data_IF_543881014620
#
_entry.id   IF_543881014620
#
_cell.length_a   1.000
_cell.length_b   1.000
_cell.length_c   1.000
_cell.angle_alpha   90.00
_cell.angle_beta   90.00
_cell.angle_gamma   90.00
#
_symmetry.space_group_name_H-M   'P 1'
#
loop_
_entity.id
_entity.type
_entity.pdbx_description
1 polymer ?
#
# COMPACT_ATOMS: atom_id res chain seq x y z
N UNK A 1 -12.08 -22.18 29.64
CA UNK A 1 -11.03 -23.68 29.19
C UNK A 1 -12.68 -23.96 28.78
N UNK A 2 -12.93 -23.61 27.03
CA UNK A 2 -13.70 -24.27 26.48
C UNK A 2 -12.87 -25.47 25.76
N UNK A 3 -14.24 -26.12 25.44
CA UNK A 3 -13.42 -27.23 25.17
C UNK A 3 -13.28 -26.87 23.79
N UNK A 4 -12.00 -27.01 23.47
CA UNK A 4 -11.23 -27.26 22.18
C UNK A 4 -12.72 -28.05 20.74
N UNK A 5 -13.45 -28.16 20.45
CA UNK A 5 -14.03 -28.57 19.39
C UNK A 5 -13.09 -29.28 18.45
N UNK A 6 -13.46 -30.18 17.25
CA UNK A 6 -12.84 -30.19 16.04
C UNK A 6 -11.90 -29.32 15.53
N UNK A 7 -10.59 -29.24 15.58
CA UNK A 7 -9.80 -28.12 14.72
C UNK A 7 -10.43 -27.93 13.96
N UNK A 8 -11.37 -26.57 13.24
CA UNK A 8 -11.56 -25.99 11.69
C UNK A 8 -10.93 -26.46 10.60
N UNK A 9 -11.20 -26.36 9.87
CA UNK A 9 -10.49 -26.59 8.13
C UNK A 9 -9.52 -25.78 8.41
N UNK A 10 -8.18 -25.94 7.18
CA UNK A 10 -6.96 -25.23 6.86
C UNK A 10 -7.45 -23.96 6.30
N UNK A 11 -8.46 -24.42 4.96
CA UNK A 11 -9.00 -23.74 3.95
C UNK A 11 -7.52 -22.94 3.49
N UNK A 12 -6.42 -24.00 2.66
CA UNK A 12 -5.74 -23.83 2.08
C UNK A 12 -6.04 -24.19 0.98
N UNK A 13 -6.02 -24.39 -0.22
CA UNK A 13 -6.22 -24.88 -1.36
C UNK A 13 -5.06 -24.69 -2.15
N UNK A 14 -4.45 -25.79 -1.96
CA UNK A 14 -3.07 -26.28 -2.60
C UNK A 14 -3.82 -26.88 -3.66
N UNK A 15 -4.38 -26.46 -4.94
CA UNK A 15 -3.55 -27.37 -6.43
C UNK A 15 -3.35 -26.40 -7.37
N UNK A 16 -2.21 -25.71 -8.00
CA UNK A 16 -2.22 -25.04 -9.39
C UNK A 16 -2.85 -24.44 -10.40
N UNK A 17 -4.41 -24.38 -9.87
CA UNK A 17 -5.54 -23.87 -11.09
C UNK A 17 -6.29 -22.75 -10.38
N UNK A 18 -5.70 -21.83 -9.83
CA UNK A 18 -6.41 -20.44 -9.80
C UNK A 18 -5.04 -19.72 -11.15
N UNK A 19 -5.46 -20.00 -11.92
CA UNK A 19 -5.75 -19.08 -13.30
C UNK A 19 -7.24 -18.12 -13.21
N UNK A 20 -6.77 -16.57 -13.53
CA UNK A 20 -7.88 -15.35 -13.69
C UNK A 20 -8.93 -16.20 -14.20
N UNK A 21 -10.51 -15.88 -14.02
CA UNK A 21 -11.74 -15.98 -14.58
C UNK A 21 -12.41 -16.67 -14.37
N UNK A 22 -12.57 -17.51 -13.19
CA UNK A 22 -13.80 -19.20 -12.72
C UNK A 22 -14.48 -17.98 -11.75
N UNK A 23 -16.06 -18.16 -12.40
CA UNK A 23 -16.99 -18.09 -11.68
C UNK A 23 -17.51 -19.71 -11.28
N UNK A 24 -17.62 -20.33 -10.16
CA UNK A 24 -17.81 -21.48 -9.92
C UNK A 24 -17.28 -22.37 -10.27
N UNK A 25 -16.32 -22.90 -9.71
CA UNK A 25 -15.45 -24.07 -9.89
C UNK A 25 -15.45 -25.35 -8.67
N UNK A 26 -16.84 -26.12 -9.15
CA UNK A 26 -16.76 -27.25 -7.90
C UNK A 26 -15.57 -28.63 -8.33
N UNK A 27 -15.04 -28.73 -7.21
CA UNK A 27 -13.62 -29.91 -7.59
C UNK A 27 -12.52 -29.77 -7.76
N UNK A 28 -12.21 -29.03 -6.74
CA UNK A 28 -10.39 -28.59 -6.51
C UNK A 28 -9.98 -30.02 -6.49
N UNK A 29 -8.57 -30.43 -6.86
CA UNK A 29 -7.52 -31.57 -6.50
C UNK A 29 -7.29 -31.55 -4.98
N UNK A 30 -7.29 -32.49 -4.15
CA UNK A 30 -6.66 -32.75 -3.04
C UNK A 30 -5.07 -31.67 -3.28
N UNK A 31 -4.94 -31.04 -1.92
CA UNK A 31 -2.95 -31.13 -2.17
C UNK A 31 -2.18 -32.18 -2.25
N UNK A 32 -0.94 -31.79 -2.78
CA UNK A 32 0.11 -33.08 -2.40
C UNK A 32 -0.20 -33.40 -1.28
N UNK A 33 0.00 -34.42 -0.35
CA UNK A 33 -0.02 -34.58 1.12
C UNK A 33 1.30 -34.19 1.67
N UNK A 34 1.96 -33.93 0.87
CA UNK A 34 3.48 -32.95 1.37
C UNK A 34 2.82 -31.45 1.61
N UNK A 35 2.12 -30.71 1.07
CA UNK A 35 1.65 -29.22 1.31
C UNK A 35 0.59 -29.16 2.10
N UNK A 36 -0.63 -30.28 2.50
CA UNK A 36 -1.32 -30.45 3.50
C UNK A 36 -0.43 -30.49 5.16
N UNK A 37 0.37 -31.52 5.14
CA UNK A 37 1.27 -31.44 5.83
C UNK A 37 2.19 -30.04 6.19
N UNK A 38 2.84 -29.68 5.68
CA UNK A 38 3.78 -28.47 5.84
C UNK A 38 2.65 -27.40 6.35
N UNK A 39 1.44 -27.28 5.94
CA UNK A 39 0.33 -26.24 6.55
C UNK A 39 0.48 -26.26 8.12
N UNK A 40 0.08 -28.17 8.18
CA UNK A 40 -0.53 -28.44 9.84
C UNK A 40 0.55 -27.99 10.92
N UNK A 41 2.26 -28.10 10.05
CA UNK A 41 2.88 -28.08 10.70
C UNK A 41 3.09 -26.58 11.09
N UNK A 42 3.14 -25.29 10.27
CA UNK A 42 2.88 -24.09 9.97
C UNK A 42 1.89 -24.00 11.68
N UNK A 43 1.21 -24.21 11.32
CA UNK A 43 -0.17 -24.28 12.23
C UNK A 43 -0.09 -24.45 13.60
N UNK A 44 0.81 -25.79 13.72
CA UNK A 44 1.72 -25.66 15.23
C UNK A 44 2.51 -25.07 15.37
N UNK A 45 3.41 -24.60 14.79
CA UNK A 45 4.29 -22.99 14.92
C UNK A 45 3.17 -21.78 15.50
N UNK A 46 2.62 -21.67 14.70
CA UNK A 46 1.91 -20.39 14.95
C UNK A 46 0.62 -20.59 16.44
N UNK A 47 0.00 -21.90 16.39
CA UNK A 47 -0.30 -21.92 17.48
C UNK A 47 1.28 -22.15 19.13
N UNK A 48 2.13 -22.97 19.07
CA UNK A 48 2.96 -22.55 19.87
C UNK A 48 3.35 -20.90 19.84
N UNK A 49 3.66 -20.34 18.97
CA UNK A 49 3.51 -18.85 19.55
C UNK A 49 2.79 -18.19 19.79
N UNK A 50 1.66 -18.56 19.70
CA UNK A 50 0.33 -17.83 20.46
C UNK A 50 0.22 -18.64 21.93
N UNK A 51 0.58 -19.73 22.52
CA UNK A 51 0.90 -20.19 24.24
C UNK A 51 2.03 -19.71 24.23
N UNK A 52 3.08 -19.43 24.24
CA UNK A 52 4.22 -18.69 24.38
C UNK A 52 3.80 -16.92 24.75
N UNK A 53 3.26 -16.70 23.85
CA UNK A 53 2.60 -15.33 23.90
C UNK A 53 1.67 -15.06 25.25
N UNK A 54 1.00 -16.12 25.51
CA UNK A 54 0.14 -15.88 26.12
C UNK A 54 0.35 -16.43 27.79
N UNK A 55 1.76 -16.91 27.64
CA UNK A 55 2.59 -17.10 29.27
C UNK A 55 3.10 -16.03 29.38
N UNK A 56 3.61 -14.97 28.26
CA UNK A 56 4.29 -13.91 28.83
C UNK A 56 5.69 -13.66 27.99
N UNK A 57 6.32 -14.97 27.60
CA UNK A 57 7.31 -15.10 27.30
C UNK A 57 7.66 -14.48 25.44
N UNK A 58 7.52 -13.06 25.46
CA UNK A 58 7.35 -12.15 23.84
C UNK A 58 8.97 -13.22 22.98
N UNK A 59 9.25 -12.51 23.81
CA UNK A 59 10.93 -13.12 22.85
C UNK A 59 10.75 -14.57 22.44
N UNK A 60 10.71 -15.40 22.82
CA UNK A 60 10.26 -17.09 22.85
C UNK A 60 8.91 -17.03 21.58
N UNK A 61 8.19 -16.25 21.46
CA UNK A 61 7.09 -16.28 20.65
C UNK A 61 7.44 -15.64 18.73
N UNK A 62 8.19 -14.47 19.23
CA UNK A 62 8.95 -13.72 18.03
C UNK A 62 9.44 -15.09 17.44
N UNK A 63 10.92 -15.53 17.88
CA UNK A 63 11.79 -16.51 17.73
C UNK A 63 11.48 -17.54 16.81
N UNK A 64 9.99 -18.16 17.79
CA UNK A 64 9.28 -19.01 16.67
C UNK A 64 8.84 -18.84 15.98
N UNK A 65 8.18 -17.61 15.81
CA UNK A 65 7.17 -16.84 14.52
C UNK A 65 8.13 -16.76 13.41
N UNK A 66 9.22 -16.10 13.88
CA UNK A 66 10.12 -15.76 13.06
C UNK A 66 10.62 -16.90 12.09
N UNK A 67 10.74 -17.96 12.71
CA UNK A 67 11.72 -19.27 12.35
C UNK A 67 9.96 -19.76 10.85
N UNK A 68 8.89 -19.84 11.58
CA UNK A 68 7.80 -20.49 10.83
C UNK A 68 7.27 -19.28 9.53
N UNK A 69 7.30 -18.21 9.37
CA UNK A 69 7.52 -17.20 8.27
C UNK A 69 9.03 -17.29 7.54
N UNK A 70 9.96 -17.64 8.18
CA UNK A 70 11.02 -18.01 7.40
C UNK A 70 10.46 -19.39 6.29
N UNK A 71 10.13 -20.31 6.90
CA UNK A 71 10.01 -21.62 5.91
C UNK A 71 8.72 -20.94 5.47
N UNK A 72 8.31 -20.41 5.26
CA UNK A 72 7.30 -19.91 3.98
C UNK A 72 7.89 -19.26 3.20
N UNK A 73 8.75 -18.13 3.73
CA UNK A 73 9.00 -16.85 2.55
C UNK A 73 10.28 -17.96 1.94
N UNK A 74 11.33 -17.94 2.47
CA UNK A 74 13.10 -18.12 1.61
C UNK A 74 13.38 -19.54 2.65
N UNK A 75 12.47 -20.15 3.17
CA UNK A 75 13.25 -21.76 4.21
C UNK A 75 12.96 -22.79 3.36
N UNK A 76 12.32 -23.51 4.06
CA UNK A 76 12.33 -25.41 3.90
C UNK A 76 10.98 -25.29 2.75
N UNK A 77 10.38 -23.98 2.35
CA UNK A 77 9.67 -24.10 1.12
C UNK A 77 10.48 -24.40 -0.40
N UNK A 78 10.19 -25.73 -0.80
CA UNK A 78 11.15 -26.56 -2.11
C UNK A 78 10.47 -26.18 -3.31
N UNK A 79 9.50 -25.22 -3.42
CA UNK A 79 8.90 -24.17 -4.11
C UNK A 79 8.09 -22.96 -3.17
N UNK A 80 8.82 -21.84 -3.99
CA UNK A 80 8.43 -20.63 -3.41
C UNK A 80 6.63 -20.56 -3.52
N UNK A 81 5.76 -21.11 -4.73
CA UNK A 81 4.74 -20.99 -4.90
C UNK A 81 3.71 -22.25 -4.21
N UNK A 82 4.59 -23.46 -3.38
CA UNK A 82 3.79 -23.92 -2.15
C UNK A 82 3.83 -22.76 -0.73
N UNK A 83 5.08 -22.37 -0.48
CA UNK A 83 5.19 -21.41 0.25
C UNK A 83 3.83 -20.07 0.73
N UNK A 84 3.15 -19.62 -0.52
CA UNK A 84 2.61 -18.87 -0.43
C UNK A 84 1.19 -19.67 -0.44
N UNK A 85 1.20 -21.05 -0.73
CA UNK A 85 -0.51 -21.50 -1.16
C UNK A 85 -1.46 -21.69 -0.30
N UNK A 86 -0.90 -21.13 1.11
CA UNK A 86 -2.51 -20.92 2.00
C UNK A 86 -2.20 -19.37 2.51
N UNK A 87 -2.66 -18.81 1.90
CA UNK A 87 -2.84 -17.01 1.93
C UNK A 87 -3.40 -16.82 3.83
N UNK A 88 -4.05 -17.50 3.88
CA UNK A 88 -4.46 -17.37 5.31
C UNK A 88 -3.75 -17.90 6.68
N UNK A 89 -2.72 -18.47 6.38
CA UNK A 89 -1.86 -19.50 7.06
C UNK A 89 -0.97 -18.27 7.43
N UNK A 90 0.08 -17.75 6.28
CA UNK A 90 0.36 -16.41 5.80
C UNK A 90 -0.04 -15.02 6.75
N UNK A 91 -1.32 -14.96 6.85
CA UNK A 91 -1.97 -13.70 7.42
C UNK A 91 -2.04 -14.29 8.86
N UNK A 92 -2.72 -15.13 9.30
CA UNK A 92 -2.43 -15.72 10.74
C UNK A 92 -0.93 -15.88 11.32
N UNK A 93 0.00 -16.24 10.67
CA UNK A 93 1.69 -15.92 11.14
C UNK A 93 1.97 -14.70 11.24
N UNK A 94 1.84 -13.41 10.62
CA UNK A 94 2.17 -12.05 10.43
C UNK A 94 1.18 -11.78 11.51
N UNK A 95 -0.02 -12.05 11.62
CA UNK A 95 -1.05 -11.40 12.84
C UNK A 95 -0.20 -11.86 14.04
N UNK A 96 -0.17 -12.76 14.10
CA UNK A 96 0.30 -13.34 15.60
C UNK A 96 1.87 -12.66 15.98
N UNK A 97 2.43 -12.74 15.00
CA UNK A 97 4.18 -11.66 14.80
C UNK A 97 3.57 -10.66 15.58
N UNK A 98 2.96 -10.35 14.96
CA UNK A 98 2.78 -8.75 15.60
C UNK A 98 2.01 -8.61 16.69
N UNK A 99 0.97 -9.67 16.94
CA UNK A 99 0.77 -9.37 19.09
C UNK A 99 2.01 -9.71 19.64
N UNK A 100 3.16 -10.16 19.49
CA UNK A 100 3.70 -10.74 19.74
C UNK A 100 4.47 -9.45 20.27
N UNK A 101 4.42 -8.36 19.56
CA UNK A 101 5.12 -6.93 19.30
C UNK A 101 4.45 -6.09 20.20
N UNK A 102 2.92 -6.10 19.64
CA UNK A 102 2.60 -4.63 20.29
C UNK A 102 1.68 -5.33 21.53
N UNK A 103 1.74 -6.87 22.06
CA UNK A 103 1.28 -6.89 23.73
C UNK A 103 2.38 -7.02 24.72
N UNK A 104 4.05 -6.54 24.01
CA UNK A 104 4.80 -7.17 25.51
C UNK A 104 4.78 -6.14 26.29
N UNK A 105 4.38 -7.02 27.48
CA UNK A 105 4.26 -6.63 28.77
C UNK A 105 5.58 -5.75 29.44
N UNK A 106 6.14 -6.23 29.24
CA UNK A 106 7.79 -5.64 29.23
C UNK A 106 8.02 -3.87 28.61
N UNK A 107 7.38 -3.54 28.12
CA UNK A 107 7.52 -2.40 27.25
C UNK A 107 6.54 -1.40 28.29
N UNK A 108 7.24 -0.46 29.05
CA UNK A 108 6.31 0.54 29.39
C UNK A 108 5.56 1.80 28.52
N UNK A 109 4.61 1.66 28.29
CA UNK A 109 3.45 2.80 27.85
C UNK A 109 3.93 4.13 27.82
N UNK A 110 3.80 4.82 26.01
CA UNK A 110 4.68 5.71 25.97
C UNK A 110 6.20 6.45 26.24
N UNK A 111 7.17 5.03 25.76
CA UNK A 111 8.22 5.09 25.72
C UNK A 111 8.80 5.16 24.68
N UNK A 112 9.72 5.20 23.99
CA UNK A 112 10.44 5.23 22.74
C UNK A 112 10.58 3.96 22.41
N UNK A 113 10.69 2.31 23.12
CA UNK A 113 11.16 1.31 22.81
C UNK A 113 9.61 1.07 22.46
N UNK A 114 8.23 0.97 23.18
CA UNK A 114 7.03 0.87 23.22
C UNK A 114 6.82 1.31 21.98
N UNK A 115 6.85 2.54 21.78
CA UNK A 115 6.19 3.15 20.30
C UNK A 115 6.98 2.02 19.21
N UNK A 116 8.28 1.93 19.11
CA UNK A 116 8.95 1.46 17.91
C UNK A 116 8.48 -0.24 17.78
N UNK A 117 8.20 -1.13 19.16
CA UNK A 117 7.33 -2.02 18.89
C UNK A 117 6.19 -1.83 18.08
N UNK A 118 5.40 -0.78 18.56
CA UNK A 118 4.15 -0.95 17.69
C UNK A 118 4.32 -0.15 16.30
N UNK A 119 5.33 0.29 16.52
CA UNK A 119 5.40 0.19 14.42
C UNK A 119 5.76 -0.59 14.29
N UNK A 120 7.10 -1.77 14.58
CA UNK A 120 6.96 -3.23 14.04
C UNK A 120 5.90 -3.44 14.03
N UNK A 121 5.24 -4.07 15.05
CA UNK A 121 3.59 -4.62 14.97
C UNK A 121 2.75 -3.84 14.20
N UNK A 122 2.89 -2.86 13.68
CA UNK A 122 1.74 -2.75 12.15
C UNK A 122 2.28 -2.63 11.32
N UNK A 123 4.10 -3.30 10.86
CA UNK A 123 3.86 -3.38 9.43
C UNK A 123 3.49 -5.18 9.50
N UNK A 124 3.80 -5.45 10.77
CA UNK A 124 3.26 -7.16 10.42
C UNK A 124 1.65 -7.30 9.90
N UNK A 125 1.00 -6.62 10.92
CA UNK A 125 -0.47 -5.97 10.62
C UNK A 125 -0.71 -5.82 8.64
N UNK A 126 -0.07 -4.96 8.87
CA UNK A 126 -0.19 -4.62 7.32
C UNK A 126 0.27 -5.77 6.38
N UNK A 127 1.72 -6.86 6.46
CA UNK A 127 1.49 -8.29 6.22
C UNK A 127 0.41 -9.10 5.97
N UNK A 128 -0.30 -9.00 6.77
CA UNK A 128 -1.06 -9.51 7.72
C UNK A 128 -2.31 -9.15 6.60
N UNK A 129 -2.87 -8.22 6.84
CA UNK A 129 -3.84 -7.42 5.95
C UNK A 129 -3.64 -8.13 4.21
N UNK A 130 -2.28 -7.69 3.61
CA UNK A 130 -2.28 -8.10 2.07
C UNK A 130 -2.75 -9.84 2.29
N UNK A 131 -2.19 -10.42 2.65
CA UNK A 131 -2.87 -11.95 2.83
C UNK A 131 -4.11 -12.02 3.04
N UNK A 132 -4.77 -11.88 3.48
CA UNK A 132 -6.15 -11.61 4.49
C UNK A 132 -7.56 -11.02 2.96
N UNK A 133 -6.80 -10.26 2.50
CA UNK A 133 -7.42 -9.81 1.52
C UNK A 133 -7.44 -10.22 0.21
N UNK A 134 -6.04 -11.08 -0.22
CA UNK A 134 -5.67 -11.99 -0.73
C UNK A 134 -7.21 -13.11 -0.76
N UNK A 135 -6.74 -13.63 0.43
CA UNK A 135 -8.28 -14.79 0.86
C UNK A 135 -9.75 -14.44 1.01
N UNK A 136 -9.83 -13.02 0.97
CA UNK A 136 -11.13 -12.25 0.86
C UNK A 136 -11.50 -12.33 -0.56
N UNK A 137 -10.65 -11.73 -1.52
CA UNK A 137 -11.46 -11.17 -2.80
C UNK A 137 -11.07 -12.62 -3.85
N UNK A 138 -9.93 -14.15 -3.36
CA UNK A 138 -9.82 -15.38 -4.05
C UNK A 138 -11.31 -15.87 -3.86
N UNK A 139 -10.91 -16.01 -2.40
CA UNK A 139 -11.28 -17.91 -1.73
C UNK A 139 -12.53 -17.45 -0.97
N UNK A 140 -12.80 -16.76 -0.61
CA UNK A 140 -14.58 -15.63 0.77
C UNK A 140 -15.46 -15.33 -0.35
N UNK A 141 -14.57 -14.89 -1.73
CA UNK A 141 -15.97 -13.94 -2.26
C UNK A 141 -16.80 -15.17 -3.18
N UNK A 142 -18.36 -14.68 -3.39
CA UNK A 142 -18.89 -15.39 -3.68
C UNK A 142 -19.68 -14.79 -4.65
N UNK A 143 -19.72 -14.91 -6.28
CA UNK A 143 -20.69 -14.05 -7.03
C UNK A 143 -21.71 -14.49 -6.91
N UNK A 144 -23.27 -14.14 -7.28
CA UNK A 144 -24.57 -14.17 -7.60
C UNK A 144 -24.29 -14.72 -8.99
N UNK A 145 -25.00 -15.68 -9.54
CA UNK A 145 -25.16 -16.01 -10.61
C UNK A 145 -25.88 -15.17 -11.46
N UNK A 146 -25.69 -14.12 -12.62
CA UNK A 146 -26.75 -13.62 -13.09
C UNK A 146 -26.99 -12.28 -12.53
N UNK A 147 -26.58 -11.74 -11.31
CA UNK A 147 -26.77 -10.65 -10.56
C UNK A 147 -25.61 -9.34 -10.76
N UNK A 148 -24.76 -9.71 -10.85
CA UNK A 148 -23.37 -8.63 -10.75
C UNK A 148 -23.07 -8.58 -9.63
N UNK A 149 -24.14 -9.16 -7.95
CA UNK A 149 -23.48 -8.91 -6.86
C UNK A 149 -22.63 -10.07 -6.24
N UNK A 150 -21.36 -9.58 -5.63
CA UNK A 150 -20.98 -10.44 -4.96
C UNK A 150 -21.22 -10.20 -3.41
N UNK A 151 -20.87 -11.06 -2.93
CA UNK A 151 -21.13 -11.39 -1.01
C UNK A 151 -20.35 -12.35 -0.49
N UNK A 152 -19.65 -11.88 0.70
CA UNK A 152 -18.29 -12.74 1.39
C UNK A 152 -18.48 -13.69 2.66
N UNK A 153 -17.90 -14.69 1.95
CA UNK A 153 -18.10 -15.74 3.50
C UNK A 153 -17.70 -15.91 4.46
N UNK A 154 -17.86 -15.13 5.58
CA UNK A 154 -17.01 -14.71 6.46
C UNK A 154 -16.33 -16.16 6.92
N UNK A 155 -17.55 -17.17 7.44
CA UNK A 155 -16.86 -18.50 7.87
C UNK A 155 -15.87 -19.19 6.96
N UNK A 156 -15.45 -18.95 6.14
CA UNK A 156 -14.29 -18.98 5.50
C UNK A 156 -13.10 -18.55 5.98
N UNK A 157 -13.09 -17.69 6.61
CA UNK A 157 -12.36 -17.39 7.42
C UNK A 157 -12.51 -17.33 9.29
N UNK A 158 -13.33 -17.06 9.47
CA UNK A 158 -13.44 -16.89 10.76
C UNK A 158 -13.68 -18.75 11.29
N UNK A 159 -14.00 -19.07 10.68
CA UNK A 159 -14.55 -20.94 11.03
C UNK A 159 -13.49 -21.53 10.52
N UNK A 160 -11.68 -20.84 10.54
CA UNK A 160 -10.93 -21.77 10.16
C UNK A 160 -9.87 -22.59 11.32
N UNK A 161 -8.84 -23.02 10.92
CA UNK A 161 -7.51 -23.44 12.26
C UNK A 161 -7.60 -22.28 12.33
N UNK A 162 -6.88 -21.30 11.71
CA UNK A 162 -6.25 -20.38 11.98
C UNK A 162 -6.88 -19.36 12.59
N UNK A 163 -5.73 -19.10 13.73
CA UNK A 163 -5.95 -18.21 14.76
C UNK A 163 -6.34 -16.49 14.15
N UNK A 164 -7.02 -16.08 13.18
CA UNK A 164 -7.43 -14.92 12.79
C UNK A 164 -8.86 -14.89 11.99
N UNK A 165 -9.19 -13.79 12.54
CA UNK A 165 -10.38 -12.70 12.11
C UNK A 165 -10.37 -11.81 11.66
N UNK A 166 -11.45 -10.99 10.58
CA UNK A 166 -11.26 -9.91 9.86
C UNK A 166 -11.54 -9.10 10.90
N UNK A 167 -12.52 -9.27 11.67
CA UNK A 167 -12.86 -8.26 12.60
C UNK A 167 -11.82 -8.05 13.80
N UNK A 168 -11.37 -8.67 13.80
CA UNK A 168 -10.40 -8.46 14.56
C UNK A 168 -9.10 -7.79 14.18
N UNK A 169 -8.64 -8.28 13.11
CA UNK A 169 -7.48 -7.57 12.51
C UNK A 169 -7.37 -6.59 12.27
N UNK A 170 -8.77 -5.61 11.92
CA UNK A 170 -9.61 -4.05 11.89
C UNK A 170 -8.77 -3.47 12.98
N UNK A 171 -9.52 -4.28 13.88
CA UNK A 171 -9.30 -3.84 15.63
C UNK A 171 -8.17 -3.27 16.20
N UNK A 172 -7.07 -4.37 16.06
CA UNK A 172 -5.92 -4.42 16.31
C UNK A 172 -4.74 -3.89 16.00
N UNK A 173 -5.41 -3.20 13.93
CA UNK A 173 -4.69 -1.99 13.25
C UNK A 173 -4.51 -0.53 13.82
N UNK A 174 -6.20 -0.66 14.49
CA UNK A 174 -6.52 0.81 15.07
C UNK A 174 -6.19 0.93 16.56
N UNK A 175 -6.25 -0.05 17.15
CA UNK A 175 -5.11 -0.08 18.81
C UNK A 175 -3.84 0.42 18.59
N UNK A 176 -3.38 -0.35 17.39
CA UNK A 176 -1.75 -0.31 17.22
C UNK A 176 -1.49 1.04 16.99
N UNK A 177 -1.96 1.58 15.75
CA UNK A 177 -1.82 2.98 15.64
C UNK A 177 -2.31 3.87 16.79
N UNK A 178 -3.51 4.24 17.25
CA UNK A 178 -3.75 4.70 18.33
C UNK A 178 -2.74 4.80 19.31
N UNK A 179 -1.88 3.70 19.64
CA UNK A 179 -0.78 3.24 20.67
C UNK A 179 0.34 4.06 20.46
N UNK A 180 0.69 4.23 18.77
CA UNK A 180 1.99 5.39 18.08
C UNK A 180 1.59 6.73 18.11
N UNK A 181 0.11 6.74 17.93
CA UNK A 181 -0.55 8.56 18.39
C UNK A 181 -0.43 8.73 19.64
N UNK A 182 -0.77 7.95 20.64
CA UNK A 182 -0.42 8.35 22.14
C UNK A 182 0.85 9.50 22.66
N UNK A 183 1.89 8.91 21.82
CA UNK A 183 3.41 9.48 21.73
C UNK A 183 3.28 10.41 21.34
N UNK A 184 2.36 11.48 21.01
CA UNK A 184 2.28 12.62 20.57
C UNK A 184 2.94 13.03 18.92
N UNK A 185 2.86 11.46 18.40
CA UNK A 185 3.13 11.82 16.80
C UNK A 185 2.40 10.39 15.89
N UNK A 186 2.09 10.38 14.79
CA UNK A 186 1.62 9.39 13.82
C UNK A 186 2.68 8.68 13.37
N UNK A 187 2.25 7.66 13.23
CA UNK A 187 2.64 6.31 12.37
C UNK A 187 3.10 7.22 10.75
N UNK A 188 4.76 6.07 10.70
CA UNK A 188 5.43 6.60 9.56
C UNK A 188 6.64 7.18 9.78
N UNK A 189 7.20 7.69 8.97
CA UNK A 189 8.72 8.71 8.70
C UNK A 189 7.96 9.96 9.37
N UNK A 190 8.80 10.59 10.46
CA UNK A 190 8.91 11.88 10.57
C UNK A 190 9.21 12.89 9.22
N UNK A 191 8.17 14.28 8.59
CA UNK A 191 9.19 14.95 8.18
C UNK A 191 10.54 15.43 8.63
N UNK A 192 11.07 15.61 7.95
CA UNK A 192 12.84 16.54 7.99
C UNK A 192 13.21 17.62 7.55
N UNK A 193 11.82 17.99 7.22
CA UNK A 193 11.54 19.85 7.38
C UNK A 193 10.21 19.98 7.28
N UNK A 194 9.40 19.68 8.26
CA UNK A 194 8.02 20.65 8.39
C UNK A 194 7.67 21.47 7.52
N UNK A 195 8.34 22.13 8.13
CA UNK A 195 7.97 24.06 7.59
C UNK A 195 8.84 23.64 6.02
N UNK A 196 8.89 23.28 5.41
CA UNK A 196 8.89 23.51 3.44
C UNK A 196 8.44 24.66 3.28
N UNK A 197 8.56 25.74 2.48
CA UNK A 197 7.41 26.44 1.76
C UNK A 197 6.87 25.78 0.76
N UNK A 198 5.35 25.60 0.80
CA UNK A 198 4.55 24.89 -0.14
C UNK A 198 5.34 25.24 -1.53
N UNK A 199 5.22 26.46 -1.64
CA UNK A 199 5.92 27.02 -3.64
C UNK A 199 7.30 26.84 -3.48
N UNK A 200 8.30 26.12 -2.67
CA UNK A 200 9.75 26.14 -2.84
C UNK A 200 9.87 25.47 -3.80
N UNK A 201 11.10 26.01 -5.13
CA UNK A 201 11.69 25.49 -5.99
C UNK A 201 12.99 25.50 -5.40
N UNK A 202 13.36 24.61 -6.08
CA UNK A 202 14.93 23.98 -6.35
C UNK A 202 15.12 24.37 -7.64
N UNK A 203 15.85 25.26 -8.05
CA UNK A 203 15.93 25.05 -9.50
C UNK A 203 17.30 24.56 -9.80
N UNK A 204 17.94 23.45 -9.00
CA UNK A 204 18.70 22.65 -9.36
C UNK A 204 18.21 20.85 -9.86
N UNK A 205 17.04 21.06 -9.12
CA UNK A 205 16.43 19.51 -9.52
C UNK A 205 15.65 19.81 -10.49
N UNK A 206 15.68 18.49 -11.51
CA UNK A 206 14.60 18.51 -12.66
C UNK A 206 13.61 17.25 -12.02
N UNK A 207 12.39 17.47 -12.27
CA UNK A 207 11.17 16.89 -11.91
C UNK A 207 10.61 16.42 -13.12
N UNK A 208 9.87 15.24 -13.05
CA UNK A 208 8.78 14.51 -13.67
C UNK A 208 7.52 14.20 -13.46
N UNK A 209 6.43 14.19 -14.20
CA UNK A 209 5.13 13.02 -13.79
C UNK A 209 4.89 12.31 -14.82
N UNK A 210 4.96 11.57 -13.90
CA UNK A 210 4.40 10.16 -15.00
C UNK A 210 3.27 9.14 -14.79
N UNK A 211 2.04 9.32 -15.98
CA UNK A 211 0.63 8.68 -15.66
C UNK A 211 0.52 7.17 -16.38
N UNK A 212 -0.18 6.79 -15.87
CA UNK A 212 -1.36 5.59 -17.10
C UNK A 212 -2.67 5.75 -17.06
N UNK A 213 -2.86 6.15 -18.40
CA UNK A 213 -4.13 6.26 -18.92
C UNK A 213 -4.91 5.41 -19.94
N UNK A 214 -4.33 3.90 -19.78
CA UNK A 214 -5.09 3.24 -20.38
C UNK A 214 -6.67 2.65 -20.16
N UNK A 215 -7.22 3.26 -20.79
CA UNK A 215 -8.83 3.13 -20.98
C UNK A 215 -9.29 3.09 -22.21
N UNK A 216 -10.57 2.49 -21.84
CA UNK A 216 -11.60 2.34 -23.53
C UNK A 216 -11.89 4.33 -23.79
N UNK A 217 -11.45 4.44 -25.47
CA UNK A 217 -11.78 5.42 -25.90
C UNK A 217 -12.96 6.26 -24.86
N UNK A 218 -13.92 6.02 -24.77
CA UNK A 218 -14.95 6.87 -24.64
C UNK A 218 -15.13 7.23 -22.88
N UNK A 219 -13.84 6.60 -22.74
CA UNK A 219 -13.98 6.76 -20.68
C UNK A 219 -13.46 8.32 -20.71
N UNK A 220 -14.29 8.88 -19.71
CA UNK A 220 -14.19 10.70 -19.53
C UNK A 220 -12.94 10.91 -18.80
N UNK A 221 -12.62 9.90 -17.69
CA UNK A 221 -11.41 10.23 -16.78
C UNK A 221 -10.20 9.95 -17.18
N UNK A 222 -9.39 9.24 -18.18
CA UNK A 222 -8.40 10.01 -19.34
C UNK A 222 -8.12 11.32 -19.75
N UNK A 223 -9.35 12.13 -20.10
CA UNK A 223 -9.33 13.47 -21.05
C UNK A 223 -9.00 14.58 -19.61
N UNK A 224 -9.97 14.34 -18.42
CA UNK A 224 -9.85 14.94 -17.72
C UNK A 224 -8.58 15.09 -16.62
N UNK A 225 -8.06 13.49 -16.27
CA UNK A 225 -7.07 13.70 -15.42
C UNK A 225 -5.91 13.91 -16.35
N UNK A 226 -5.67 13.84 -17.74
CA UNK A 226 -4.05 14.31 -18.88
C UNK A 226 -4.53 15.68 -18.97
N UNK A 227 -5.74 16.44 -18.72
CA UNK A 227 -5.01 17.40 -18.78
C UNK A 227 -5.21 18.58 -17.37
N UNK A 228 -5.77 17.66 -16.16
CA UNK A 228 -5.32 18.18 -14.67
C UNK A 228 -3.82 18.36 -15.07
N UNK A 229 -2.88 16.65 -15.09
CA UNK A 229 -1.88 17.03 -14.66
C UNK A 229 -1.04 17.52 -15.79
N UNK A 230 -1.07 17.67 -17.03
CA UNK A 230 -0.80 18.58 -17.72
C UNK A 230 -0.49 20.07 -17.79
N UNK A 231 -1.64 21.07 -16.61
CA UNK A 231 -1.89 22.11 -16.28
C UNK A 231 -0.67 22.27 -15.50
N UNK A 232 -1.01 21.38 -14.40
CA UNK A 232 -0.28 21.92 -13.11
C UNK A 232 1.13 21.52 -13.63
N UNK A 233 1.68 20.46 -14.94
CA UNK A 233 2.89 20.35 -14.97
C UNK A 233 3.59 21.58 -15.97
N UNK A 234 2.98 21.83 -16.27
CA UNK A 234 3.23 23.06 -17.31
C UNK A 234 3.33 24.71 -16.52
N UNK A 235 2.40 24.89 -15.41
CA UNK A 235 2.58 25.60 -14.31
C UNK A 235 3.73 25.73 -13.96
N UNK A 236 4.67 24.66 -13.65
CA UNK A 236 5.44 24.25 -12.85
C UNK A 236 6.77 23.84 -13.44
N UNK A 237 7.10 24.17 -14.73
CA UNK A 237 7.92 23.58 -15.59
C UNK A 237 8.28 22.18 -15.23
N UNK A 238 7.70 21.01 -14.53
CA UNK A 238 8.00 19.74 -14.88
C UNK A 238 7.99 19.15 -16.57
N UNK A 239 8.65 17.68 -16.37
CA UNK A 239 8.42 17.18 -17.39
C UNK A 239 7.00 16.13 -17.50
N UNK A 240 6.32 16.00 -18.26
CA UNK A 240 5.29 15.50 -18.33
C UNK A 240 5.02 14.36 -19.12
N UNK A 241 5.11 12.78 -18.77
CA UNK A 241 4.69 11.72 -19.96
C UNK A 241 3.60 10.91 -19.36
N UNK A 242 3.12 10.73 -20.05
CA UNK A 242 1.40 9.70 -20.41
C UNK A 242 1.61 8.60 -21.31
N UNK A 243 1.46 7.61 -20.85
CA UNK A 243 0.83 6.11 -21.19
C UNK A 243 -0.66 6.31 -21.58
N UNK A 244 -1.00 5.36 -22.57
CA UNK A 244 -2.76 5.51 -23.11
C UNK A 244 -2.83 4.11 -23.71
N UNK A 245 -2.13 3.16 -23.90
CA UNK A 245 -2.20 2.36 -24.49
C UNK A 245 -1.63 1.09 -22.99
N UNK A 246 -2.04 -0.05 -23.29
CA UNK A 246 -2.00 -1.27 -22.60
C UNK A 246 -0.45 -1.77 -22.20
N UNK A 247 0.76 -1.44 -21.72
CA UNK A 247 2.02 -1.85 -21.93
C UNK A 247 2.49 -3.21 -21.50
N UNK A 248 1.68 -4.19 -20.63
CA UNK A 248 1.64 -5.53 -21.59
C UNK A 248 0.23 -6.30 -21.23
N UNK A 249 0.17 -6.83 -22.23
CA UNK A 249 -0.95 -8.16 -22.40
C UNK A 249 -1.23 -9.07 -21.49
N UNK A 250 -0.38 -9.78 -20.77
CA UNK A 250 -0.09 -10.81 -20.02
C UNK A 250 -0.39 -10.55 -18.44
N UNK A 251 -0.22 -9.09 -18.46
CA UNK A 251 -1.39 -8.74 -16.69
C UNK A 251 -1.57 -8.26 -16.60
N UNK A 252 -2.40 -7.55 -15.17
CA UNK A 252 -3.50 -6.29 -15.12
C UNK A 252 -2.88 -5.21 -15.74
N UNK A 253 -3.65 -4.66 -15.94
CA UNK A 253 -3.45 -2.98 -16.39
C UNK A 253 -2.63 -2.73 -15.40
N UNK A 254 -3.02 -2.73 -14.52
CA UNK A 254 -2.62 -1.64 -12.72
C UNK A 254 -0.87 -2.39 -12.96
N UNK A 255 -0.54 -3.05 -13.46
CA UNK A 255 1.05 -3.51 -12.78
C UNK A 255 1.95 -2.63 -14.18
N UNK A 256 0.88 -1.77 -15.31
CA UNK A 256 1.82 -0.93 -16.16
C UNK A 256 2.26 -0.01 -15.82
N UNK A 257 2.13 0.33 -14.36
CA UNK A 257 2.96 1.83 -13.88
C UNK A 257 4.26 1.28 -13.49
N UNK A 258 4.41 -0.12 -13.53
CA UNK A 258 6.26 -0.52 -13.04
C UNK A 258 7.26 -0.25 -14.44
N UNK A 259 6.43 -0.65 -15.25
CA UNK A 259 7.01 -0.56 -16.70
C UNK A 259 7.20 0.40 -17.27
N UNK A 260 6.08 1.71 -16.83
CA UNK A 260 6.53 2.67 -17.59
C UNK A 260 7.08 3.51 -16.57
N UNK A 261 7.12 3.34 -15.50
CA UNK A 261 7.93 4.20 -14.54
C UNK A 261 9.45 3.53 -15.11
N UNK A 262 9.76 2.45 -15.26
CA UNK A 262 11.01 1.98 -15.45
C UNK A 262 11.80 2.41 -16.56
N UNK A 263 11.18 3.00 -17.72
CA UNK A 263 11.35 3.39 -19.20
C UNK A 263 11.32 4.78 -18.51
N UNK A 264 10.81 5.64 -17.75
CA UNK A 264 11.09 7.49 -17.38
C UNK A 264 12.41 7.49 -16.73
N UNK A 265 13.21 6.42 -15.58
CA UNK A 265 13.72 6.33 -14.72
C UNK A 265 15.31 6.32 -16.13
N UNK A 266 14.91 6.26 -17.27
CA UNK A 266 15.84 6.04 -18.48
C UNK A 266 16.49 7.43 -19.29
N UNK A 267 15.59 8.41 -18.65
CA UNK A 267 15.38 9.63 -19.00
C UNK A 267 16.68 10.40 -18.34
N UNK A 268 17.90 10.67 -18.60
CA UNK A 268 18.86 11.42 -17.86
C UNK A 268 18.51 12.84 -17.85
N UNK A 269 17.48 13.17 -17.77
CA UNK A 269 16.92 14.53 -17.93
C UNK A 269 15.97 15.13 -16.86
N UNK A 270 15.83 14.24 -16.18
CA UNK A 270 15.00 14.13 -15.38
C UNK A 270 16.00 13.29 -13.61
N UNK A 271 15.47 14.15 -12.51
CA UNK A 271 16.24 13.14 -11.73
C UNK A 271 15.02 12.85 -10.52
N UNK A 272 14.23 12.93 -10.60
CA UNK A 272 13.05 12.92 -9.83
C UNK A 272 11.43 12.57 -10.86
N UNK A 273 11.09 11.36 -10.51
CA UNK A 273 9.40 11.50 -11.39
C UNK A 273 8.40 10.82 -9.85
N UNK A 274 7.58 11.71 -10.27
CA UNK A 274 6.50 11.61 -9.40
C UNK A 274 5.36 10.80 -10.38
N UNK A 275 5.20 9.17 -9.80
CA UNK A 275 4.33 8.48 -10.33
C UNK A 275 3.00 9.19 -9.72
N UNK A 276 1.76 8.85 -10.57
CA UNK A 276 0.50 9.65 -10.41
C UNK A 276 -0.68 9.24 -10.98
N UNK A 277 -1.38 7.98 -10.17
CA UNK A 277 -2.79 7.64 -11.11
C UNK A 277 -3.87 8.57 -11.67
N UNK A 278 -4.13 7.16 -12.99
CA UNK A 278 -4.92 8.18 -13.88
C UNK A 278 -6.32 8.87 -13.09
N UNK A 279 -6.55 8.44 -11.93
CA UNK A 279 -7.59 8.67 -11.06
C UNK A 279 -7.21 9.47 -9.91
N UNK A 280 -5.99 9.97 -10.18
CA UNK A 280 -6.30 11.13 -9.52
C UNK A 280 -5.82 12.24 -9.30
N UNK A 281 -6.03 13.24 -8.90
CA UNK A 281 -5.81 15.09 -9.25
C UNK A 281 -5.08 16.02 -8.50
N UNK A 282 -4.28 16.91 -9.43
CA UNK A 282 -3.92 18.09 -8.62
C UNK A 282 -5.33 19.02 -8.07
N UNK A 283 -5.21 19.28 -7.01
CA UNK A 283 -6.19 20.16 -6.56
C UNK A 283 -5.81 21.50 -5.78
N UNK A 284 -4.89 21.51 -5.17
CA UNK A 284 -3.80 22.54 -4.53
C UNK A 284 -2.58 23.01 -6.05
N UNK A 285 -2.42 23.37 -6.77
CA UNK A 285 -1.37 23.45 -7.69
C UNK A 285 -0.58 25.23 -7.42
N UNK A 286 -0.55 25.47 -6.35
CA UNK A 286 0.64 26.27 -5.44
C UNK A 286 1.76 24.94 -4.56
N UNK A 287 1.06 24.13 -4.49
CA UNK A 287 2.14 22.85 -3.60
C UNK A 287 2.91 22.64 -4.85
N UNK A 288 4.22 22.63 -4.65
CA UNK A 288 4.97 22.13 -5.42
C UNK A 288 5.65 20.54 -5.30
N UNK A 289 6.25 19.76 -6.24
CA UNK A 289 6.87 18.51 -5.90
C UNK A 289 8.14 18.60 -5.15
N UNK A 290 8.50 19.57 -5.11
CA UNK A 290 10.24 20.27 -4.63
C UNK A 290 10.02 20.16 -3.33
N UNK A 291 8.72 21.12 -2.90
CA UNK A 291 8.93 21.38 -1.23
C UNK A 291 7.77 19.77 -0.69
N UNK A 292 7.03 18.90 -1.67
CA UNK A 292 6.70 17.55 -0.87
C UNK A 292 8.04 16.62 -0.72
N UNK A 293 9.23 16.55 -1.73
CA UNK A 293 10.67 15.56 -1.50
C UNK A 293 11.27 16.47 -0.30
N UNK A 294 11.39 17.53 0.00
CA UNK A 294 12.30 18.67 0.91
C UNK A 294 11.84 18.17 2.26
N UNK A 295 10.11 18.21 2.15
CA UNK A 295 9.33 18.35 3.37
C UNK A 295 9.96 16.47 3.86
N UNK A 296 10.18 15.33 3.37
CA UNK A 296 10.58 14.13 3.56
C UNK A 296 11.99 13.98 3.59
N UNK A 297 12.45 14.70 2.86
CA UNK A 297 13.56 14.24 2.15
C UNK A 297 15.17 15.09 2.18
N UNK A 298 15.07 16.13 3.12
CA UNK A 298 16.18 16.78 3.37
C UNK A 298 17.04 16.47 4.25
N UNK A 299 18.28 16.67 4.66
CA UNK A 299 19.52 16.36 5.17
C UNK A 299 19.60 16.73 6.60
N UNK A 300 17.89 17.25 7.03
CA UNK A 300 17.87 17.34 8.47
C UNK A 300 17.03 18.56 8.33
N UNK A 301 16.76 19.07 9.31
CA UNK A 301 16.29 20.26 9.42
C UNK A 301 16.77 21.53 9.26
N UNK A 302 16.37 22.39 8.29
CA UNK A 302 17.20 23.38 7.45
C UNK A 302 16.47 24.47 8.97
N UNK A 303 17.48 25.67 9.54
CA UNK A 303 17.01 26.93 10.30
C UNK A 303 17.02 27.58 9.24
N UNK A 304 16.03 27.58 8.16
CA UNK A 304 16.03 28.73 6.90
C UNK A 304 15.90 27.74 5.67
N UNK A 305 15.37 28.11 4.82
CA UNK A 305 14.72 28.00 3.52
C UNK A 305 16.99 27.95 3.02
N UNK A 306 17.22 29.01 2.33
CA UNK A 306 18.45 28.81 1.79
C UNK A 306 19.30 27.77 2.77
N UNK A 307 19.89 27.73 3.94
CA UNK A 307 20.06 26.44 4.51
C UNK A 307 19.60 25.06 3.59
N UNK A 308 18.24 24.83 4.02
CA UNK A 308 17.81 23.95 3.77
C UNK A 308 18.41 23.30 1.79
N UNK A 309 18.07 24.33 1.26
CA UNK A 309 18.40 24.09 -0.09
C UNK A 309 20.05 23.78 -0.18
N UNK A 310 20.76 24.92 0.49
CA UNK A 310 22.10 24.46 1.30
C UNK A 310 22.63 23.08 0.97
N UNK A 311 21.60 22.30 2.01
CA UNK A 311 22.18 20.92 2.43
C UNK A 311 21.68 20.01 1.44
N UNK A 312 20.33 20.10 0.67
CA UNK A 312 19.96 19.46 -0.23
C UNK A 312 18.79 17.94 -0.14
N UNK A 313 18.67 17.43 -0.74
CA UNK A 313 17.75 16.26 -0.79
C UNK A 313 19.20 15.09 -0.39
N UNK A 314 18.76 14.18 1.14
CA UNK A 314 19.57 13.05 1.24
C UNK A 314 19.73 11.99 0.34
N UNK A 315 20.97 11.92 -0.36
CA UNK A 315 21.30 11.35 -1.29
C UNK A 315 21.02 9.25 -1.04
N UNK A 316 20.83 9.22 0.01
CA UNK A 316 20.36 7.88 0.30
C UNK A 316 19.13 7.76 0.24
N UNK A 317 18.09 8.79 -0.07
CA UNK A 317 16.29 8.91 -0.39
C UNK A 317 16.02 8.36 -1.67
N UNK A 318 15.47 7.20 -2.44
CA UNK A 318 15.37 6.86 -3.52
C UNK A 318 13.52 6.78 -3.63
N UNK A 319 12.95 6.94 -2.66
CA UNK A 319 11.60 6.80 -2.61
C UNK A 319 10.90 7.06 -1.97
N UNK A 320 9.68 8.23 -2.00
CA UNK A 320 8.69 9.07 -1.05
C UNK A 320 7.47 8.49 -1.46
N UNK A 321 6.71 8.05 -0.75
CA UNK A 321 5.77 6.71 -1.14
C UNK A 321 4.71 7.42 0.13
N UNK A 322 3.13 7.03 -0.02
CA UNK A 322 2.21 7.43 1.04
C UNK A 322 1.82 6.03 1.41
N UNK A 323 1.47 6.13 3.03
CA UNK A 323 0.94 5.19 3.79
C UNK A 323 -0.15 5.62 4.53
N UNK A 324 -1.13 4.68 4.49
CA UNK A 324 -2.60 5.32 5.24
C UNK A 324 -2.91 4.16 6.53
N UNK A 325 -3.95 4.30 7.22
CA UNK A 325 -4.26 2.65 7.87
C UNK A 325 -3.85 1.34 7.23
N UNK A 326 -4.45 0.78 6.12
CA UNK A 326 -4.33 -0.27 5.93
C UNK A 326 -2.69 -0.25 5.77
N UNK A 327 -2.07 0.41 4.74
CA UNK A 327 -0.86 0.37 4.15
C UNK A 327 -0.29 1.55 3.03
N UNK A 328 0.83 0.83 2.45
CA UNK A 328 1.39 1.93 1.68
C UNK A 328 0.39 2.23 0.51
N UNK A 329 0.04 3.01 -0.13
CA UNK A 329 -0.27 3.32 -1.67
C UNK A 329 0.05 3.68 -2.50
N UNK A 330 0.40 2.78 -3.30
CA UNK A 330 0.97 3.39 -5.00
C UNK A 330 0.80 4.43 -5.92
N UNK A 331 -0.32 4.91 -5.70
CA UNK A 331 -1.42 5.70 -6.33
C UNK A 331 -0.55 7.05 -6.96
N UNK A 332 -0.16 7.49 -5.94
CA UNK A 332 0.66 8.19 -5.51
C UNK A 332 2.41 8.27 -5.09
N UNK A 333 3.57 8.21 -5.97
CA UNK A 333 5.03 8.19 -5.10
C UNK A 333 5.85 8.49 -5.70
N UNK A 334 7.03 9.55 -5.67
CA UNK A 334 8.54 9.68 -6.10
C UNK A 334 9.55 8.37 -6.04
N UNK A 335 10.03 8.34 -6.99
CA UNK A 335 11.23 7.94 -7.49
C UNK A 335 12.22 8.41 -7.95
N UNK A 336 13.49 8.36 -7.16
CA UNK A 336 14.59 8.81 -8.30
C UNK A 336 15.15 8.23 -8.87
N UNK A 337 15.78 8.85 -10.25
CA UNK A 337 16.16 7.96 -11.23
C UNK A 337 17.61 7.79 -10.34
N UNK A 338 17.57 6.24 -10.44
CA UNK A 338 18.93 5.62 -9.57
C UNK A 338 18.60 4.17 -10.48
N UNK A 339 20.39 3.56 -9.75
CA UNK A 339 20.22 1.80 -10.26
C UNK A 339 19.28 1.36 -8.98
N UNK A 340 19.09 2.08 -8.00
CA UNK A 340 18.46 1.28 -6.89
C UNK A 340 16.81 1.62 -7.22
N UNK A 341 16.53 2.32 -7.91
CA UNK A 341 15.26 2.71 -8.41
C UNK A 341 14.40 1.23 -9.19
N UNK A 342 15.73 1.52 -10.69
CA UNK A 342 15.71 0.46 -11.32
C UNK A 342 15.67 -1.05 -11.16
N UNK A 343 16.53 -1.41 -9.99
CA UNK A 343 16.29 -2.50 -8.99
C UNK A 343 15.29 -2.93 -8.57
N UNK A 344 14.61 -1.74 -8.10
CA UNK A 344 13.29 -1.86 -7.02
C UNK A 344 12.03 -2.22 -7.96
N UNK A 345 12.16 -1.78 -9.33
CA UNK A 345 10.81 -2.31 -10.02
C UNK A 345 11.50 -3.61 -10.70
N UNK A 346 12.22 -3.63 -11.17
CA UNK A 346 12.69 -5.49 -11.63
C UNK A 346 12.20 -5.98 -10.43
N UNK A 347 12.88 -5.84 -9.89
CA UNK A 347 12.39 -6.96 -8.40
C UNK A 347 11.11 -7.09 -8.13
N UNK A 348 10.68 -5.91 -8.44
CA UNK A 348 8.52 -5.79 -7.60
C UNK A 348 8.02 -6.73 -9.18
N UNK A 349 8.08 -6.28 -10.74
CA UNK A 349 8.40 -6.70 -11.62
C UNK A 349 8.04 -8.63 -11.52
N UNK A 350 8.82 -9.00 -11.50
CA UNK A 350 9.64 -9.82 -10.55
C UNK A 350 9.00 -11.12 -11.69
N UNK A 351 8.53 -12.18 -11.97
CA UNK A 351 8.45 -13.30 -12.57
C UNK A 351 6.88 -13.32 -13.53
N UNK A 352 6.60 -14.05 -14.62
CA UNK A 352 5.60 -13.61 -14.49
C UNK A 352 4.21 -14.33 -13.91
N UNK A 353 4.90 -15.90 -13.09
CA UNK A 353 3.80 -16.71 -12.27
C UNK A 353 3.75 -15.95 -11.20
N UNK A 354 4.58 -15.18 -10.41
CA UNK A 354 4.80 -14.48 -9.14
C UNK A 354 3.00 -14.14 -8.78
N UNK A 355 3.46 -14.59 -7.32
CA UNK A 355 1.93 -14.69 -6.50
C UNK A 355 1.10 -13.36 -6.41
N UNK A 356 2.19 -12.31 -6.90
CA UNK A 356 1.71 -10.96 -6.69
C UNK A 356 0.66 -10.61 -8.13
N UNK A 357 1.18 -10.95 -8.76
CA UNK A 357 0.41 -10.86 -9.98
C UNK A 357 -0.99 -10.59 -10.41
N UNK A 358 -1.63 -11.91 -9.95
CA UNK A 358 -3.09 -11.76 -9.76
C UNK A 358 -3.55 -11.56 -8.39
N UNK A 359 -3.04 -11.26 -7.62
CA UNK A 359 -3.35 -10.00 -6.29
C UNK A 359 -3.88 -8.97 -5.99
N UNK A 360 -5.35 -9.08 -5.34
CA UNK A 360 -6.47 -7.95 -5.84
C UNK A 360 -5.45 -6.09 -5.25
N UNK A 361 -3.89 -6.55 -5.09
CA UNK A 361 -3.56 -4.98 -4.60
C UNK A 361 -2.15 -5.52 -5.42
N UNK A 362 -2.02 -6.21 -6.31
CA UNK A 362 -1.41 -6.02 -7.71
C UNK A 362 0.61 -5.38 -7.19
N UNK A 363 0.93 -4.71 -8.23
CA UNK A 363 2.02 -3.78 -7.27
C UNK A 363 2.38 -3.64 -5.82
N UNK A 364 1.25 -2.69 -5.67
CA UNK A 364 1.23 -2.26 -4.66
C UNK A 364 1.57 -3.25 -3.18
N UNK A 365 1.21 -4.50 -3.60
CA UNK A 365 1.63 -5.29 -2.55
C UNK A 365 2.79 -5.99 -2.96
N UNK A 366 3.18 -5.92 -4.00
CA UNK A 366 4.42 -6.79 -4.54
C UNK A 366 5.41 -5.63 -3.71
N UNK A 367 5.19 -4.49 -3.72
CA UNK A 367 6.27 -3.45 -3.27
C UNK A 367 6.08 -3.50 -1.66
N UNK A 368 5.15 -3.62 -0.93
CA UNK A 368 5.34 -3.43 0.39
C UNK A 368 5.62 -5.07 0.93
N UNK A 369 5.54 -6.32 0.09
CA UNK A 369 6.11 -7.34 0.09
C UNK A 369 7.88 -6.86 0.38
N UNK A 370 8.74 -6.37 -0.93
CA UNK A 370 10.03 -6.25 -1.11
C UNK A 370 10.13 -5.23 0.50
N UNK A 371 9.70 -4.80 0.80
CA UNK A 371 10.26 -3.83 1.81
C UNK A 371 10.11 -4.45 3.00
N UNK A 372 9.30 -4.97 3.32
CA UNK A 372 9.03 -5.99 4.79
C UNK A 372 9.54 -7.09 5.03
N UNK A 373 9.09 -8.06 3.78
CA UNK A 373 9.52 -9.67 4.36
C UNK A 373 10.48 -9.93 5.24
N UNK A 374 11.67 -9.60 4.87
CA UNK A 374 12.47 -9.82 5.98
C UNK A 374 12.20 -9.41 6.97
N UNK A 375 11.42 -8.70 7.52
CA UNK A 375 11.79 -7.90 8.97
C UNK A 375 10.88 -9.01 10.29
N UNK A 376 11.07 -10.09 9.73
CA UNK A 376 10.01 -10.82 10.84
C UNK A 376 11.63 -12.25 11.26
N UNK A 377 12.69 -11.66 10.51
CA UNK A 377 13.82 -12.24 11.04
C UNK A 377 14.57 -11.16 11.29
N UNK A 378 14.79 -10.34 10.93
CA UNK A 378 15.34 -8.79 11.23
C UNK A 378 15.15 -8.76 12.66
N UNK A 379 13.88 -8.63 12.97
CA UNK A 379 13.34 -8.51 14.48
C UNK A 379 13.27 -9.91 15.50
N UNK A 380 13.61 -11.06 14.82
CA UNK A 380 13.63 -12.31 15.21
C UNK A 380 13.99 -12.14 16.93
N UNK A 381 14.74 -11.54 17.23
CA UNK A 381 14.95 -11.63 18.71
C UNK A 381 14.32 -10.22 19.81
N UNK A 382 13.18 -9.86 19.09
CA UNK A 382 13.06 -8.54 19.30
C UNK A 382 14.23 -6.98 19.06
N UNK A 383 13.33 -5.76 19.46
CA UNK A 383 14.64 -4.38 18.25
C UNK A 383 13.32 -3.43 19.74
N UNK A 384 14.72 -3.49 20.71
CA UNK A 384 15.36 -1.88 21.18
C UNK A 384 15.77 -1.20 20.55
N UNK A 385 15.65 -0.39 19.31
CA UNK A 385 17.06 0.07 18.93
C UNK A 385 17.53 1.34 19.92
N UNK A 386 18.50 1.66 19.46
CA UNK A 386 18.98 2.90 20.78
C UNK A 386 18.00 3.66 20.62
N UNK A 387 17.67 3.74 22.48
CA UNK A 387 17.05 4.98 22.61
C UNK A 387 17.04 6.13 22.16
N UNK A 388 15.85 7.25 21.41
CA UNK A 388 15.64 8.27 20.57
C UNK A 388 16.21 8.52 19.54
N UNK A 389 16.90 7.21 18.51
CA UNK A 389 16.63 7.09 17.42
C UNK A 389 14.95 7.05 16.50
N UNK A 390 15.47 8.06 15.38
CA UNK A 390 14.35 7.16 14.36
C UNK A 390 13.28 5.88 14.77
N UNK A 391 12.05 6.23 15.04
CA UNK A 391 11.00 4.61 15.19
C UNK A 391 10.89 3.86 14.12
N UNK A 392 11.24 4.41 13.15
CA UNK A 392 11.12 3.98 11.83
C UNK A 392 12.21 3.23 11.32
N UNK A 393 13.45 3.53 11.87
CA UNK A 393 15.12 3.17 11.74
C UNK A 393 14.87 1.89 11.72
N UNK A 394 15.65 1.28 10.10
CA UNK A 394 15.74 -0.03 9.93
C UNK A 394 13.79 -0.93 9.71
N UNK A 395 13.04 -0.03 9.94
CA UNK A 395 11.86 -0.71 9.41
C UNK A 395 11.52 -1.05 7.51
N UNK A 396 11.86 -0.04 7.27
CA UNK A 396 11.95 0.16 5.68
C UNK A 396 13.52 -0.18 5.45
N UNK A 397 14.03 -0.41 4.37
CA UNK A 397 14.98 0.19 3.72
C UNK A 397 15.11 1.65 3.63
N UNK A 398 16.55 2.12 3.72
CA UNK A 398 17.27 3.35 4.14
C UNK A 398 17.10 5.01 3.19
N UNK A 399 16.21 3.73 1.66
CA UNK A 399 16.21 4.28 0.86
C UNK A 399 14.77 4.92 0.59
N UNK A 400 14.01 4.40 1.47
CA UNK A 400 12.32 4.50 1.59
C UNK A 400 12.16 5.29 2.45
N UNK A 401 11.38 6.60 2.27
CA UNK A 401 10.30 7.25 3.15
C UNK A 401 8.68 6.96 3.08
N UNK A 402 8.25 7.12 4.14
CA UNK A 402 6.77 7.38 4.02
C UNK A 402 6.85 9.05 4.40
N UNK A 403 5.12 9.03 3.77
CA UNK A 403 4.67 10.10 3.94
C UNK A 403 2.91 9.88 4.23
N UNK A 404 2.57 10.41 5.11
CA UNK A 404 1.01 10.49 5.33
C UNK A 404 -0.02 10.72 3.66
N UNK A 405 -0.69 9.41 3.44
CA UNK A 405 -1.62 9.80 2.54
C UNK A 405 -2.43 10.89 2.17
N UNK A 406 -2.44 11.79 3.50
CA UNK A 406 -2.80 13.42 3.38
C UNK A 406 -1.94 14.24 2.95
N UNK A 407 -1.15 14.28 2.41
CA UNK A 407 0.07 14.93 1.89
C UNK A 407 0.06 14.84 0.20
N UNK A 408 -0.04 14.09 -0.25
CA UNK A 408 -0.33 13.62 -1.76
C UNK A 408 -0.59 12.61 -2.68
N UNK A 409 -1.23 12.20 -1.71
CA UNK A 409 -2.53 10.91 -2.17
C UNK A 409 -3.86 10.94 -1.50
N UNK A 410 -4.59 12.41 -0.85
CA UNK A 410 -6.12 11.91 -0.36
C UNK A 410 -7.15 11.54 -0.83
N UNK A 411 -8.23 10.69 -0.20
CA UNK A 411 -9.05 9.92 -1.00
C UNK A 411 -10.26 10.76 -0.63
N UNK A 412 -11.12 10.26 -1.86
CA UNK A 412 -12.43 11.01 -2.18
C UNK A 412 -13.30 10.63 -0.88
N UNK A 413 -14.07 11.35 -0.24
CA UNK A 413 -15.14 11.25 0.77
C UNK A 413 -15.55 9.87 0.57
N UNK A 414 -15.97 9.65 -0.55
CA UNK A 414 -16.80 8.18 -0.82
C UNK A 414 -16.21 6.83 -0.64
N UNK A 415 -14.67 7.30 -0.42
CA UNK A 415 -13.77 5.89 0.21
C UNK A 415 -13.28 5.98 1.32
N UNK A 416 -12.87 7.45 1.41
CA UNK A 416 -12.26 7.49 2.51
C UNK A 416 -13.16 7.26 4.38
N UNK A 417 -14.62 6.84 4.20
CA UNK A 417 -15.83 6.87 4.68
C UNK A 417 -15.26 7.80 6.26
N UNK A 418 -15.15 8.43 6.29
CA UNK A 418 -13.76 9.94 7.06
C UNK A 418 -13.19 8.99 8.63
N UNK A 419 -12.76 7.20 8.00
CA UNK A 419 -11.95 6.79 8.46
C UNK A 419 -10.38 6.96 8.10
N UNK A 420 -10.11 7.32 6.80
CA UNK A 420 -8.82 7.28 6.29
C UNK A 420 -8.80 9.01 5.71
N UNK A 421 -7.63 9.33 5.35
CA UNK A 421 -7.20 11.17 5.25
C UNK A 421 -8.13 11.24 4.10
N UNK A 422 -8.88 12.05 4.52
CA UNK A 422 -10.11 12.51 3.17
C UNK A 422 -9.66 13.63 3.13
N UNK A 423 -9.99 13.75 1.44
CA UNK A 423 -9.60 14.93 0.85
C UNK A 423 -10.28 16.35 1.54
N UNK A 424 -9.86 17.63 1.59
CA UNK A 424 -10.45 18.75 1.60
C UNK A 424 -10.05 19.80 1.10
N UNK A 425 -10.43 21.26 0.68
CA UNK A 425 -10.10 22.09 -0.05
C UNK A 425 -8.81 22.30 0.82
N UNK A 426 -7.96 22.78 0.03
CA UNK A 426 -6.48 22.83 0.48
C UNK A 426 -5.49 22.29 0.64
N UNK A 427 -6.15 20.46 0.29
CA UNK A 427 -4.90 19.61 -0.08
C UNK A 427 -4.55 19.55 -1.49
N UNK A 428 -3.24 18.77 -1.47
CA UNK A 428 -2.63 18.60 -2.49
C UNK A 428 -3.24 18.23 -3.97
N UNK A 429 -3.99 16.88 -3.22
CA UNK A 429 -4.15 15.56 -4.17
C UNK A 429 -5.41 15.15 -4.15
N UNK A 430 -6.13 14.63 -4.80
CA UNK A 430 -7.34 13.64 -4.47
C UNK A 430 -7.37 12.60 -5.33
N UNK A 431 -7.50 11.75 -4.99
CA UNK A 431 -7.10 9.83 -5.34
C UNK A 431 -8.78 9.71 -5.28
N UNK A 432 -9.11 9.22 -6.43
CA UNK A 432 -10.53 8.25 -6.27
C UNK A 432 -10.17 6.74 -6.73
N UNK A 433 -8.97 6.39 -5.78
CA UNK A 433 -8.36 5.04 -5.53
C UNK A 433 -10.24 4.44 -4.60
N UNK A 434 -10.86 3.11 -5.05
CA UNK A 434 -11.96 2.69 -4.36
C UNK A 434 -13.00 3.00 -4.73
N UNK A 435 -13.10 4.25 -5.76
CA UNK A 435 -14.55 4.73 -5.52
C UNK A 435 -15.48 4.14 -6.26
N UNK A 436 -14.71 3.48 -7.26
CA UNK A 436 -15.28 2.15 -8.16
C UNK A 436 -16.34 1.18 -7.59
N UNK A 437 -15.43 0.82 -5.71
CA UNK A 437 -16.01 -0.71 -5.38
C UNK A 437 -17.09 0.67 -4.60
N UNK A 438 -17.63 1.31 -4.72
CA UNK A 438 -18.26 2.23 -3.40
C UNK A 438 -19.74 2.71 -3.85
N UNK A 439 -19.36 2.90 -5.30
CA UNK A 439 -19.84 3.91 -6.34
C UNK A 439 -20.64 3.18 -7.86
N UNK A 440 -21.83 3.54 -8.32
CA UNK A 440 -22.39 2.93 -9.72
C UNK A 440 -21.37 3.74 -10.78
N UNK A 441 -20.32 3.00 -11.68
CA UNK A 441 -19.88 3.45 -12.85
C UNK A 441 -21.09 4.63 -13.20
N UNK A 442 -22.18 5.28 -13.39
CA UNK A 442 -22.29 6.33 -13.97
C UNK A 442 -22.23 7.25 -12.74
N UNK A 443 -22.19 7.19 -11.57
CA UNK A 443 -21.88 8.45 -10.30
C UNK A 443 -20.35 8.67 -10.30
N UNK A 444 -19.30 7.37 -10.59
CA UNK A 444 -18.23 7.75 -10.69
C UNK A 444 -17.44 8.69 -11.94
N UNK A 445 -18.33 8.76 -13.17
CA UNK A 445 -18.33 9.48 -14.16
C UNK A 445 -18.81 11.25 -13.95
N UNK A 446 -19.78 10.99 -13.11
CA UNK A 446 -20.01 12.51 -12.61
C UNK A 446 -19.61 13.30 -11.58
N UNK A 447 -18.79 12.30 -10.79
CA UNK A 447 -17.50 12.48 -9.72
C UNK A 447 -16.11 12.83 -10.32
N UNK A 448 -15.51 12.00 -11.59
CA UNK A 448 -14.56 12.85 -12.33
C UNK A 448 -14.57 13.94 -12.47
N UNK A 449 -16.10 14.39 -13.02
CA UNK A 449 -16.30 15.83 -14.37
C UNK A 449 -16.20 16.88 -12.70
N UNK A 450 -17.01 16.35 -12.01
CA UNK A 450 -17.50 17.52 -10.86
C UNK A 450 -16.17 17.89 -9.90
N UNK A 451 -14.94 17.08 -9.77
CA UNK A 451 -13.98 17.36 -8.84
C UNK A 451 -13.43 17.93 -10.15
N UNK A 452 -12.80 17.74 -11.17
CA UNK A 452 -12.22 18.31 -12.09
C UNK A 452 -12.48 19.75 -12.64
N UNK A 453 -13.94 20.02 -12.50
CA UNK A 453 -14.12 21.61 -12.38
C UNK A 453 -13.77 22.11 -11.03
N UNK A 454 -13.97 21.23 -10.25
CA UNK A 454 -13.61 21.98 -9.06
C UNK A 454 -11.95 22.37 -9.26
N UNK A 455 -11.47 21.46 -9.32
CA UNK A 455 -10.34 21.74 -9.54
C UNK A 455 -9.34 22.92 -10.41
N UNK A 456 -10.30 22.80 -11.17
CA UNK A 456 -9.83 24.55 -12.00
C UNK A 456 -9.99 25.68 -11.93
N UNK A 457 -11.61 25.86 -10.49
CA UNK A 457 -11.89 26.48 -10.21
C UNK A 457 -10.97 27.28 -8.80
N UNK A 458 -10.57 25.67 -8.11
CA UNK A 458 -9.72 26.22 -6.92
C UNK A 458 -8.90 27.10 -7.18
N UNK A 459 -7.99 26.45 -8.56
CA UNK A 459 -6.62 27.37 -8.98
C UNK A 459 -6.87 28.38 -10.01
N UNK A 460 -7.65 28.78 -10.57
CA UNK A 460 -8.16 29.84 -11.11
C UNK A 460 -7.74 29.30 -12.62
N UNK A 461 -7.52 28.41 -13.46
CA UNK A 461 -6.83 27.94 -14.30
C UNK A 461 -8.40 27.15 -15.20
N UNK A 462 -9.49 28.02 -15.41
CA UNK A 462 -11.01 27.55 -16.29
C UNK A 462 -10.61 27.92 -17.56
N UNK A 463 -9.95 28.77 -18.08
CA UNK A 463 -9.44 29.11 -19.67
C UNK A 463 -8.68 28.23 -19.82
N UNK A 464 -7.59 26.99 -19.40
CA UNK A 464 -6.95 26.24 -19.44
C UNK A 464 -7.90 24.40 -19.76
N UNK A 465 -8.79 24.55 -18.94
CA UNK A 465 -9.23 23.37 -18.28
C UNK A 465 -10.05 22.98 -19.79
N UNK A 466 -10.29 21.82 -20.13
CA UNK A 466 -11.54 20.91 -21.16
C UNK A 466 -12.70 21.14 -20.17
N UNK A 467 -13.85 21.68 -21.85
CA UNK A 467 -15.00 20.81 -21.18
C UNK A 467 -15.81 19.84 -20.97
N UNK A 468 -16.11 20.07 -19.81
CA UNK A 468 -16.63 18.82 -18.74
C UNK A 468 -17.63 18.30 -19.55
N UNK A 469 -17.93 16.94 -20.07
CA UNK A 469 -19.08 16.86 -20.54
C UNK A 469 -20.62 16.65 -19.34
N UNK A 470 -21.73 17.09 -19.76
CA UNK A 470 -22.81 17.78 -18.66
C UNK A 470 -23.16 16.10 -19.26
N UNK A 471 -22.64 15.39 -17.63
CA UNK A 471 -23.06 13.70 -17.80
C UNK A 471 -24.60 13.70 -17.19
N UNK A 472 -25.64 14.38 -16.85
CA UNK A 472 -26.92 14.13 -16.96
C UNK A 472 -28.17 13.74 -17.92
N UNK A 473 -27.89 12.90 -17.94
CA UNK A 473 -28.97 12.17 -19.18
C UNK A 473 -30.63 12.36 -19.03
N UNK A 474 -30.64 12.79 -17.81
CA UNK A 474 -32.21 13.13 -16.93
C UNK A 474 -32.76 14.91 -16.99
N UNK A 475 -31.33 15.72 -17.12
CA UNK A 475 -31.84 16.79 -17.28
C UNK A 475 -31.95 16.95 -18.61
N UNK A 476 -33.19 16.33 -19.22
CA UNK A 476 -33.27 16.94 -20.81
C UNK A 476 -33.88 18.52 -20.59
N UNK A 477 -33.11 19.14 -21.65
CA UNK A 477 -33.31 20.88 -21.46
C UNK A 477 -34.97 21.24 -21.13
N UNK A 478 -34.80 21.97 -20.35
CA UNK A 478 -36.16 22.15 -19.48
C UNK A 478 -36.02 23.71 -19.45
#
# INVERSE_FOLDING_TARGET
>A
MQSYGQPGPLNCPHSAANAPGAPGAVGLPAPSGDAELFWQQVLSHVNFGLGTLSQGDFPGARAALADALFAITDGLASDPGAGFACSLGVAAAYRVMALAFSADGGLARGTWAFRRAQQIALRFQHLAMVWITHAWEKFARREEPGSGLAHYDTAYIDGSAWPISLQEINAEMTAVQSAIAEGGRPAGHQPRWPEAPHDLRDGSLRLGIVSLCAYPPEHVLPRYATSNHRIYAERHGYAYRVGRELMDATRPPAWGKIKLMYEALEDPSVDWWLWFDCDTYFMNMTVTLDSLLYKYGARGPGVGTAEALGAGLDPDIHMLVAEDHAMLNTGAFFLRASEWSRELLRRVWGPTDSVWTDHPWWENAAILWNFLKDNSQKFRAGDPGPEGADDMQDIYPAEVRLAPQSEFNSYHPATSHFLHDTWEPGKFALAFNGVLSNTSPTVIRVLYGNYYELACRLNEVEDKCVEVERALPWLGDA
#
